data_IF_603343124106
#
_entry.id   IF_603343124106
#
_cell.length_a   1.000
_cell.length_b   1.000
_cell.length_c   1.000
_cell.angle_alpha   90.00
_cell.angle_beta   90.00
_cell.angle_gamma   90.00
#
_symmetry.space_group_name_H-M   'P 1'
#
loop_
_entity.id
_entity.type
_entity.pdbx_description
1 polymer ?
#
# COMPACT_ATOMS: atom_id res chain seq x y z
N UNK A 1 35.40 -57.10 19.43
CA UNK A 1 34.04 -56.95 18.16
C UNK A 1 33.55 -55.36 17.73
N UNK A 2 33.96 -55.06 17.11
CA UNK A 2 34.24 -53.50 16.46
C UNK A 2 32.91 -53.47 15.93
N UNK A 3 32.36 -52.63 16.25
CA UNK A 3 30.55 -51.83 16.07
C UNK A 3 31.40 -50.84 15.38
N UNK A 4 31.19 -50.65 13.47
CA UNK A 4 31.03 -49.33 13.07
C UNK A 4 29.48 -48.57 12.87
N UNK A 5 29.85 -47.78 13.52
CA UNK A 5 28.63 -46.89 13.57
C UNK A 5 28.41 -46.10 12.34
N UNK A 6 27.35 -46.75 11.32
CA UNK A 6 27.03 -45.94 10.02
C UNK A 6 26.02 -44.95 10.41
N UNK A 7 26.80 -43.89 10.21
CA UNK A 7 25.67 -42.51 10.36
C UNK A 7 25.13 -41.92 9.05
N UNK A 8 23.95 -42.74 8.84
CA UNK A 8 23.24 -42.34 7.57
C UNK A 8 22.78 -41.09 7.88
N UNK A 9 23.31 -39.63 7.16
CA UNK A 9 22.73 -38.46 7.04
C UNK A 9 21.58 -38.25 5.90
N UNK A 10 20.07 -38.34 6.71
CA UNK A 10 19.16 -37.87 5.97
C UNK A 10 19.36 -36.45 5.77
N UNK A 11 19.52 -36.06 4.14
CA UNK A 11 19.30 -34.89 3.64
C UNK A 11 18.17 -34.86 3.48
N UNK A 12 16.92 -33.79 4.37
CA UNK A 12 15.97 -33.58 3.88
C UNK A 12 15.59 -32.59 2.86
N UNK A 13 16.03 -32.73 1.21
CA UNK A 13 15.05 -31.52 0.99
C UNK A 13 13.38 -30.53 0.92
N UNK A 14 13.37 -30.09 1.89
CA UNK A 14 12.28 -28.94 1.58
C UNK A 14 12.03 -29.09 0.44
N UNK A 15 11.30 -29.58 -0.72
CA UNK A 15 10.62 -28.90 -1.91
C UNK A 15 9.22 -28.19 -1.64
N UNK A 16 9.89 -27.17 -1.82
CA UNK A 16 8.18 -26.33 -1.67
C UNK A 16 7.99 -26.13 -2.66
N UNK A 17 6.58 -26.71 -2.56
CA UNK A 17 5.43 -26.85 -3.21
C UNK A 17 4.53 -25.64 -3.54
N UNK A 18 5.48 -25.29 -5.46
CA UNK A 18 4.94 -23.70 -5.80
C UNK A 18 3.58 -23.19 -5.83
N UNK A 19 2.37 -24.60 -5.90
CA UNK A 19 1.23 -24.67 -5.97
C UNK A 19 0.87 -24.10 -7.38
N UNK A 20 1.19 -24.48 -8.64
CA UNK A 20 1.05 -23.92 -10.21
C UNK A 20 1.39 -22.63 -10.40
N UNK A 21 2.38 -21.77 -9.47
CA UNK A 21 3.17 -20.84 -9.22
C UNK A 21 4.38 -21.25 -9.80
N UNK A 22 4.75 -20.19 -10.74
CA UNK A 22 6.41 -20.56 -11.23
C UNK A 22 7.26 -19.18 -11.23
N UNK A 23 8.64 -19.19 -10.28
CA UNK A 23 9.28 -18.14 -10.27
C UNK A 23 9.76 -17.72 -11.78
N UNK A 24 9.90 -16.61 -12.28
CA UNK A 24 10.40 -16.27 -13.63
C UNK A 24 11.97 -15.23 -13.74
N UNK A 25 11.35 -14.55 -12.67
CA UNK A 25 12.63 -14.09 -12.30
C UNK A 25 12.97 -13.05 -11.04
N UNK A 26 13.74 -12.43 -10.42
CA UNK A 26 14.24 -11.94 -9.16
C UNK A 26 14.48 -10.47 -9.74
N UNK A 27 14.07 -9.40 -9.02
CA UNK A 27 14.45 -8.19 -9.07
C UNK A 27 14.94 -7.97 -7.61
N UNK A 28 16.41 -7.39 -7.17
CA UNK A 28 16.89 -7.06 -6.14
C UNK A 28 17.29 -5.41 -6.03
N UNK A 29 16.77 -5.19 -5.22
CA UNK A 29 17.19 -3.89 -4.14
C UNK A 29 17.77 -3.94 -3.40
N UNK A 30 18.64 -2.57 -2.90
CA UNK A 30 19.49 -2.59 -2.42
C UNK A 30 19.17 -2.24 -0.79
N UNK A 31 17.54 -2.01 -0.96
CA UNK A 31 16.89 -1.45 0.33
C UNK A 31 16.06 -2.43 0.37
N UNK A 32 15.67 -2.32 1.91
CA UNK A 32 14.22 -3.16 2.16
C UNK A 32 13.06 -2.60 1.48
N UNK A 33 11.73 -3.19 1.38
CA UNK A 33 10.31 -3.09 -0.05
C UNK A 33 9.59 -3.58 1.29
N UNK A 34 8.85 -1.97 1.23
CA UNK A 34 7.25 -2.37 1.98
C UNK A 34 5.92 -2.89 0.76
N UNK A 35 5.52 -1.71 0.55
CA UNK A 35 4.53 -2.13 -0.61
C UNK A 35 4.76 -2.51 -1.59
N UNK A 36 4.17 -2.83 -2.70
CA UNK A 36 3.74 -2.83 -3.77
C UNK A 36 2.47 -2.20 -4.68
N UNK A 37 2.33 -1.49 -5.67
CA UNK A 37 1.44 -1.88 -6.73
C UNK A 37 1.28 -1.95 -8.20
N UNK A 38 0.94 -1.73 -9.25
CA UNK A 38 0.64 -1.99 -10.04
C UNK A 38 0.35 -1.39 -11.43
N UNK A 39 0.15 -0.87 -12.49
CA UNK A 39 -0.49 -0.47 -13.52
C UNK A 39 -0.18 -1.07 -14.83
N UNK A 40 -1.15 -1.34 -15.76
CA UNK A 40 -1.12 -0.99 -17.25
C UNK A 40 -1.68 -0.21 -18.09
N UNK A 41 -0.25 0.65 -18.97
CA UNK A 41 -0.56 1.74 -19.63
C UNK A 41 0.69 0.98 -21.08
N UNK A 42 -0.16 1.58 -22.58
CA UNK A 42 0.62 1.73 -23.06
C UNK A 42 0.98 -0.04 -23.94
N UNK A 43 0.41 -1.02 -23.78
CA UNK A 43 0.73 -2.83 -23.66
C UNK A 43 1.80 -2.76 -23.08
N UNK A 44 2.27 -2.17 -21.87
CA UNK A 44 3.18 -2.41 -20.77
C UNK A 44 3.10 -2.62 -19.15
N UNK A 45 3.15 -3.87 -18.87
CA UNK A 45 2.58 -3.67 -17.27
C UNK A 45 4.22 -3.12 -16.37
N UNK A 46 3.45 -2.75 -15.63
CA UNK A 46 4.51 -1.87 -14.59
C UNK A 46 4.35 -2.38 -12.63
N UNK A 47 5.31 -2.76 -12.07
CA UNK A 47 5.18 -2.44 -10.73
C UNK A 47 5.54 -1.10 -9.83
N UNK A 48 5.31 -0.59 -9.08
CA UNK A 48 5.51 0.48 -8.03
C UNK A 48 5.73 -0.19 -6.68
N UNK A 49 7.15 -0.05 -6.33
CA UNK A 49 7.97 -0.94 -5.61
C UNK A 49 8.45 0.06 -4.28
N UNK A 50 7.50 0.19 -2.81
CA UNK A 50 8.13 1.17 -1.64
C UNK A 50 9.77 0.73 -1.60
N UNK A 51 10.07 1.52 -1.55
CA UNK A 51 11.49 1.38 -0.69
C UNK A 51 11.78 2.04 0.47
N UNK A 52 13.06 1.76 1.52
CA UNK A 52 12.98 2.86 2.47
C UNK A 52 13.56 4.33 2.23
N UNK A 53 13.79 4.82 1.32
CA UNK A 53 13.58 6.02 0.61
C UNK A 53 13.35 6.67 -0.25
N UNK A 54 12.47 5.84 -1.19
CA UNK A 54 11.80 6.02 -2.61
C UNK A 54 10.83 4.90 -2.69
N UNK A 55 10.48 5.30 -3.96
CA UNK A 55 9.58 4.63 -4.50
C UNK A 55 10.03 4.04 -6.43
N UNK A 56 10.07 3.08 -5.94
CA UNK A 56 10.97 2.16 -7.64
C UNK A 56 9.78 1.88 -8.19
N UNK A 57 9.64 2.60 -10.05
CA UNK A 57 9.10 1.98 -11.03
C UNK A 57 10.11 1.26 -12.01
N UNK A 58 8.90 -0.15 -11.88
CA UNK A 58 9.64 -1.17 -12.81
C UNK A 58 9.23 -1.71 -13.82
N UNK A 59 9.69 -1.56 -14.95
CA UNK A 59 8.80 -2.37 -16.10
C UNK A 59 9.41 -3.60 -16.03
N UNK A 60 7.59 -4.60 -15.58
CA UNK A 60 7.78 -6.04 -15.60
C UNK A 60 6.78 -6.76 -16.56
N UNK A 61 7.24 -6.36 -18.00
CA UNK A 61 6.39 -6.37 -19.53
C UNK A 61 6.83 -7.84 -19.89
N UNK A 62 8.41 -7.82 -19.66
CA UNK A 62 9.15 -8.95 -19.91
C UNK A 62 9.48 -9.35 -18.50
N UNK A 63 8.56 -10.48 -18.19
CA UNK A 63 8.46 -10.88 -16.97
C UNK A 63 9.92 -11.56 -16.29
N UNK A 64 10.67 -12.12 -17.33
CA UNK A 64 12.31 -12.52 -17.35
C UNK A 64 13.29 -11.86 -17.27
N UNK A 65 12.72 -9.90 -17.44
CA UNK A 65 14.04 -9.11 -17.54
C UNK A 65 13.11 -8.01 -16.66
N UNK A 66 12.85 -8.40 -15.90
CA UNK A 66 11.82 -6.98 -15.19
C UNK A 66 13.38 -5.50 -15.10
N UNK A 67 13.09 -4.31 -15.23
CA UNK A 67 14.34 -3.35 -15.13
C UNK A 67 13.34 -2.03 -14.51
N UNK A 68 14.28 -1.33 -13.79
CA UNK A 68 13.71 -0.12 -13.29
C UNK A 68 13.45 1.14 -14.16
N UNK A 69 12.49 1.72 -14.15
CA UNK A 69 12.59 3.26 -15.21
C UNK A 69 12.56 4.45 -14.81
N UNK A 70 12.18 4.27 -13.18
CA UNK A 70 12.79 5.62 -13.00
C UNK A 70 11.94 5.61 -11.42
N UNK A 71 12.93 6.72 -10.57
CA UNK A 71 12.84 6.34 -9.32
C UNK A 71 12.28 8.00 -8.69
N UNK A 72 11.41 7.83 -7.22
CA UNK A 72 10.89 9.03 -6.49
C UNK A 72 11.66 9.04 -4.83
N UNK A 73 12.58 9.66 -5.18
CA UNK A 73 13.15 9.74 -3.99
C UNK A 73 11.97 10.48 -2.97
N UNK A 74 12.35 9.92 -1.05
CA UNK A 74 11.69 10.12 0.18
C UNK A 74 12.01 10.14 1.28
N UNK A 75 11.65 10.92 2.10
CA UNK A 75 12.19 10.46 3.36
C UNK A 75 12.33 8.91 4.23
N UNK A 76 13.39 8.80 4.71
CA UNK A 76 13.17 7.00 5.51
C UNK A 76 12.19 6.70 6.25
N UNK A 77 11.73 5.75 6.07
CA UNK A 77 10.32 5.20 6.07
C UNK A 77 10.56 3.55 5.95
N UNK A 78 10.72 2.50 6.92
CA UNK A 78 10.37 1.05 6.70
C UNK A 78 8.54 0.86 6.23
N UNK A 79 8.04 1.78 6.44
CA UNK A 79 6.32 1.63 5.81
C UNK A 79 6.18 2.96 4.87
N UNK A 80 5.95 2.68 3.07
CA UNK A 80 5.53 3.65 1.94
C UNK A 80 4.01 2.64 1.47
N UNK A 81 3.29 2.54 1.40
CA UNK A 81 2.00 2.04 0.58
C UNK A 81 2.10 3.20 -0.54
N UNK A 82 1.17 2.42 -1.63
CA UNK A 82 1.53 3.05 -2.83
C UNK A 82 0.07 2.65 -3.59
N UNK A 83 -0.39 3.08 -4.20
CA UNK A 83 -1.87 3.40 -4.45
C UNK A 83 -1.79 3.81 -6.22
N UNK A 84 -2.12 3.47 -7.30
CA UNK A 84 -2.47 3.89 -8.41
C UNK A 84 -3.85 4.14 -8.94
N UNK A 85 -3.90 5.33 -9.84
CA UNK A 85 -5.24 5.53 -10.53
C UNK A 85 -5.03 6.69 -11.23
N UNK A 86 -6.03 6.66 -12.55
CA UNK A 86 -5.77 6.80 -13.95
C UNK A 86 -4.47 7.93 -14.36
N UNK A 87 -3.04 7.52 -14.46
CA UNK A 87 -1.58 7.61 -14.18
C UNK A 87 -1.23 8.64 -13.79
N UNK A 88 -1.72 8.14 -12.61
CA UNK A 88 -0.84 8.73 -11.29
C UNK A 88 -0.90 7.67 -9.95
N UNK A 89 0.52 7.87 -9.45
CA UNK A 89 0.66 6.88 -8.42
C UNK A 89 0.75 8.30 -6.95
N UNK A 90 0.11 7.40 -6.36
CA UNK A 90 -0.36 7.88 -4.64
C UNK A 90 0.84 7.51 -3.82
N UNK A 91 1.42 8.07 -3.15
CA UNK A 91 2.62 7.87 -2.52
C UNK A 91 2.84 8.23 -0.68
N UNK A 92 1.76 7.39 0.08
CA UNK A 92 2.05 7.29 1.55
C UNK A 92 3.23 6.92 2.55
N UNK A 93 3.53 7.46 3.17
CA UNK A 93 4.16 7.07 3.92
C UNK A 93 4.49 7.56 5.87
N UNK A 94 5.38 6.58 6.60
CA UNK A 94 4.76 7.32 8.20
C UNK A 94 5.90 8.11 8.33
N UNK A 95 6.91 8.90 7.33
CA UNK A 95 7.26 9.77 7.54
C UNK A 95 7.06 11.16 7.47
N UNK A 96 7.34 12.16 8.08
CA UNK A 96 6.53 13.67 7.84
C UNK A 96 7.28 13.66 6.57
N UNK A 97 6.33 13.17 5.05
CA UNK A 97 6.82 13.78 3.70
C UNK A 97 5.29 13.60 2.98
N UNK A 98 4.98 13.91 3.66
CA UNK A 98 3.43 14.27 3.29
C UNK A 98 2.68 13.31 1.54
N UNK A 99 1.70 13.15 1.66
CA UNK A 99 1.49 12.21 0.32
C UNK A 99 1.80 12.53 -1.06
N UNK A 100 2.86 12.32 -2.12
CA UNK A 100 3.55 12.33 -3.00
C UNK A 100 2.45 11.91 -4.15
N UNK A 101 2.20 12.73 -5.05
CA UNK A 101 1.33 12.31 -6.47
C UNK A 101 2.26 12.53 -7.56
N UNK A 102 2.40 11.43 -7.99
CA UNK A 102 3.43 10.96 -9.04
C UNK A 102 2.57 11.25 -10.41
N UNK A 103 3.36 11.27 -11.40
CA UNK A 103 2.61 11.32 -13.20
C UNK A 103 3.12 10.18 -13.66
N UNK A 104 2.57 9.57 -13.97
CA UNK A 104 3.27 8.08 -15.13
C UNK A 104 2.25 8.31 -16.81
N UNK A 105 2.30 9.39 -16.85
CA UNK A 105 1.37 9.88 -18.23
C UNK A 105 2.33 9.50 -19.15
N UNK A 106 3.91 9.75 -19.50
CA UNK A 106 5.32 8.68 -19.67
C UNK A 106 5.72 8.13 -18.45
N UNK A 107 5.34 6.23 -19.13
CA UNK A 107 5.86 5.62 -17.49
C UNK A 107 7.03 5.56 -17.83
N UNK A 108 8.38 5.73 -18.41
CA UNK A 108 9.30 5.75 -18.55
C UNK A 108 10.30 6.83 -17.69
N UNK A 109 9.34 7.89 -17.59
CA UNK A 109 9.73 9.28 -17.09
C UNK A 109 8.86 9.40 -15.89
N UNK A 110 8.48 8.82 -14.71
CA UNK A 110 7.82 9.14 -13.78
C UNK A 110 7.70 10.02 -13.21
N UNK A 111 7.11 11.47 -12.63
CA UNK A 111 7.75 12.75 -12.21
C UNK A 111 6.58 13.30 -10.96
N UNK A 112 7.24 13.83 -10.19
CA UNK A 112 6.44 14.20 -8.86
C UNK A 112 6.10 15.46 -9.20
N UNK A 113 4.23 15.62 -8.84
CA UNK A 113 3.59 16.23 -10.19
C UNK A 113 2.84 17.37 -8.77
N UNK A 114 2.74 16.54 -7.23
CA UNK A 114 2.26 17.48 -6.49
C UNK A 114 2.80 16.69 -4.72
N UNK A 115 2.42 17.41 -4.20
CA UNK A 115 2.53 16.45 -2.61
C UNK A 115 1.02 17.28 -2.09
N UNK A 116 0.53 16.23 -1.52
CA UNK A 116 -0.76 16.72 -0.49
C UNK A 116 0.32 17.06 0.92
N UNK A 117 0.22 18.18 1.12
CA UNK A 117 0.96 18.42 2.85
C UNK A 117 -0.08 19.01 3.73
N UNK A 118 -1.67 18.54 3.80
CA UNK A 118 -2.54 18.87 4.83
C UNK A 118 -2.25 17.23 5.70
N UNK A 119 -1.96 16.22 5.41
CA UNK A 119 -1.32 15.60 5.74
C UNK A 119 0.09 15.21 6.09
N UNK A 120 0.87 15.00 7.22
CA UNK A 120 1.97 14.94 7.30
C UNK A 120 2.78 13.54 6.95
N UNK A 121 2.10 12.79 7.46
CA UNK A 121 2.20 11.31 7.09
C UNK A 121 1.08 10.09 6.95
N UNK A 122 1.33 9.20 6.83
CA UNK A 122 -0.05 7.85 6.93
C UNK A 122 0.64 6.85 7.26
N UNK A 123 -0.39 5.67 7.46
CA UNK A 123 0.20 4.25 7.71
C UNK A 123 -0.54 3.39 6.62
N UNK A 124 -1.33 3.67 5.95
CA UNK A 124 -1.83 3.08 4.68
C UNK A 124 -2.86 4.40 4.22
N UNK A 125 -3.16 3.84 2.86
CA UNK A 125 -3.68 4.85 1.88
C UNK A 125 -4.47 3.75 1.10
N UNK A 126 -5.90 4.03 0.17
CA UNK A 126 -6.76 3.47 -0.33
C UNK A 126 -7.31 4.22 -1.76
N UNK A 127 -7.39 3.80 -2.59
CA UNK A 127 -8.18 4.59 -3.60
C UNK A 127 -9.67 3.59 -4.37
N UNK A 128 -10.92 4.46 -4.41
CA UNK A 128 -11.84 3.03 -4.27
C UNK A 128 -12.27 3.84 -5.79
N UNK A 129 -12.90 2.80 -6.39
CA UNK A 129 -13.43 2.42 -8.12
C UNK A 129 -14.14 3.74 -8.43
N UNK A 130 -14.22 4.60 -7.54
CA UNK A 130 -14.74 5.89 -7.87
C UNK A 130 -13.89 7.27 -8.03
N UNK A 131 -12.75 6.95 -7.60
CA UNK A 131 -11.69 7.77 -7.80
C UNK A 131 -11.76 8.73 -6.41
N UNK A 132 -11.49 8.37 -5.10
CA UNK A 132 -11.26 8.91 -4.19
C UNK A 132 -10.56 8.60 -3.44
N UNK A 133 -8.96 9.17 -3.10
CA UNK A 133 -8.05 8.57 -2.23
C UNK A 133 -8.40 8.57 -0.78
N UNK A 134 -8.31 7.88 -0.19
CA UNK A 134 -8.65 7.61 1.75
C UNK A 134 -7.54 7.22 2.11
N UNK A 135 -6.85 8.06 3.30
CA UNK A 135 -5.23 8.29 4.05
C UNK A 135 -5.69 7.73 5.37
N UNK A 136 -5.12 6.92 6.06
CA UNK A 136 -5.57 6.32 7.11
C UNK A 136 -4.05 6.42 8.18
N UNK A 137 -4.19 6.04 9.30
CA UNK A 137 -2.87 6.48 10.35
C UNK A 137 -2.12 7.60 10.23
N UNK A 138 -3.12 8.78 10.30
CA UNK A 138 -2.29 10.00 10.10
C UNK A 138 -2.81 10.51 11.46
N UNK A 139 -1.97 11.43 11.74
CA UNK A 139 -2.00 12.84 13.05
C UNK A 139 -3.94 13.14 12.54
N UNK A 140 -4.38 13.79 13.33
CA UNK A 140 -5.53 14.95 13.53
C UNK A 140 -6.74 14.16 13.45
N UNK A 141 -6.97 13.46 12.43
CA UNK A 141 -8.25 12.52 11.60
C UNK A 141 -7.92 11.08 11.15
N UNK A 142 -8.66 10.20 11.83
CA UNK A 142 -8.63 8.68 11.66
C UNK A 142 -8.64 8.33 10.06
N UNK A 143 -9.39 9.27 9.40
CA UNK A 143 -10.03 8.86 7.91
C UNK A 143 -9.43 10.14 7.39
N UNK A 144 -8.59 10.92 6.01
CA UNK A 144 -8.88 11.50 5.06
C UNK A 144 -9.75 11.14 4.13
N UNK A 145 -10.40 11.93 2.98
CA UNK A 145 -10.87 11.60 1.66
C UNK A 145 -10.59 12.50 0.87
N UNK A 146 -9.61 12.60 -0.45
CA UNK A 146 -9.38 13.35 -1.60
C UNK A 146 -10.67 13.06 -2.72
N UNK A 147 -10.84 13.71 -3.44
CA UNK A 147 -11.14 13.65 -4.62
C UNK A 147 -10.25 13.45 -5.80
N UNK A 148 -10.23 12.61 -6.75
CA UNK A 148 -9.04 12.40 -7.48
C UNK A 148 -10.01 12.71 -8.78
N UNK A 149 -11.25 13.51 -8.80
CA UNK A 149 -11.22 14.34 -10.45
C UNK A 149 -10.25 15.11 -10.76
N UNK A 150 -9.43 15.70 -10.10
CA UNK A 150 -8.06 16.01 -11.03
C UNK A 150 -7.26 15.22 -10.26
N UNK A 151 -6.98 14.51 -11.05
CA UNK A 151 -5.60 13.53 -10.28
C UNK A 151 -4.19 13.74 -9.89
N UNK A 152 -3.74 14.87 -10.58
CA UNK A 152 -2.67 15.89 -10.55
C UNK A 152 -2.95 16.42 -8.51
N UNK A 153 -3.99 17.05 -8.72
CA UNK A 153 -4.24 17.68 -7.57
C UNK A 153 -5.68 17.73 -6.48
N UNK A 154 -5.11 16.54 -5.79
CA UNK A 154 -6.22 15.61 -5.49
C UNK A 154 -7.37 16.79 -3.92
N UNK A 155 -8.31 16.63 -4.04
CA UNK A 155 -9.04 18.00 -3.06
C UNK A 155 -9.58 17.25 -1.83
N UNK A 156 -9.65 17.63 -0.95
CA UNK A 156 -9.82 17.36 0.19
C UNK A 156 -11.59 17.50 0.26
N UNK A 157 -12.22 16.41 0.62
CA UNK A 157 -13.73 16.36 0.44
C UNK A 157 -14.17 15.92 1.73
N UNK A 158 -13.82 15.04 2.48
CA UNK A 158 -14.65 14.78 3.84
C UNK A 158 -13.31 14.11 4.89
N UNK A 159 -13.76 13.95 5.95
CA UNK A 159 -12.80 13.34 7.24
C UNK A 159 -13.87 12.33 8.08
N UNK A 160 -13.72 11.36 8.44
CA UNK A 160 -13.63 10.46 9.75
C UNK A 160 -13.04 10.83 10.86
N UNK A 161 -13.49 10.72 12.57
CA UNK A 161 -12.57 10.65 13.48
C UNK A 161 -13.62 9.93 14.31
N UNK A 162 -13.16 8.90 14.85
CA UNK A 162 -13.54 7.70 15.77
C UNK A 162 -12.77 7.41 16.44
N UNK A 163 -11.59 6.48 15.93
CA UNK A 163 -10.43 5.75 16.68
C UNK A 163 -9.61 5.93 15.33
N UNK A 164 -8.18 5.95 15.73
CA UNK A 164 -7.27 5.73 14.93
C UNK A 164 -7.57 4.35 14.11
N UNK A 165 -7.48 4.59 12.78
CA UNK A 165 -7.51 3.35 12.17
C UNK A 165 -6.04 2.92 10.97
N UNK A 166 -5.83 2.06 11.38
CA UNK A 166 -4.45 1.32 10.83
C UNK A 166 -4.74 1.34 9.41
N UNK A 167 -5.97 -0.05 8.64
CA UNK A 167 -5.39 -0.61 7.82
C UNK A 167 -7.68 -0.03 7.39
N UNK A 168 -7.21 -0.04 6.00
CA UNK A 168 -9.25 0.52 5.17
C UNK A 168 -8.99 -0.71 4.07
N UNK A 169 -10.38 -1.00 3.87
CA UNK A 169 -10.85 -1.47 2.66
C UNK A 169 -12.14 -0.61 2.11
N UNK A 170 -12.24 -0.04 0.99
CA UNK A 170 -13.64 0.44 0.41
C UNK A 170 -14.12 -0.37 -0.42
N UNK A 171 -15.36 -0.64 -0.06
CA UNK A 171 -15.97 -1.96 -1.18
C UNK A 171 -17.79 -1.30 -1.44
N UNK A 172 -18.53 -0.93 -2.30
CA UNK A 172 -19.88 -0.55 -2.21
C UNK A 172 -20.30 0.19 -0.91
N UNK A 173 -19.41 1.93 -1.64
CA UNK A 173 -19.75 2.97 -0.78
C UNK A 173 -19.52 2.86 0.85
N UNK A 174 -19.16 1.76 1.40
CA UNK A 174 -18.83 1.77 3.00
C UNK A 174 -17.40 1.37 2.93
N UNK A 175 -16.49 1.81 4.31
CA UNK A 175 -15.18 1.61 4.25
C UNK A 175 -15.50 0.90 5.76
N UNK A 176 -14.52 0.05 6.02
CA UNK A 176 -14.09 -1.10 6.72
C UNK A 176 -12.69 -0.24 7.14
N UNK A 177 -12.77 0.04 8.64
CA UNK A 177 -11.82 -0.05 9.75
C UNK A 177 -11.02 -0.72 10.15
N UNK A 178 -10.31 -1.15 10.07
CA UNK A 178 -9.03 -2.11 11.46
C UNK A 178 -8.36 -0.91 12.47
N UNK A 179 -9.00 -1.41 13.81
CA UNK A 179 -8.42 -0.54 14.40
C UNK A 179 -7.85 -1.22 15.17
N UNK A 180 -6.14 -1.14 15.18
CA UNK A 180 -5.39 -2.10 15.60
C UNK A 180 -5.20 -1.57 16.93
N UNK A 181 -5.05 -0.78 17.89
CA UNK A 181 -5.02 -0.35 19.24
C UNK A 181 -6.43 -0.92 20.29
N UNK A 182 -7.39 -0.58 19.67
CA UNK A 182 -8.25 -1.17 20.26
C UNK A 182 -8.91 -2.20 19.88
N UNK A 183 -8.69 -3.13 19.00
CA UNK A 183 -9.08 -4.54 18.50
C UNK A 183 -10.75 -4.24 18.31
N UNK A 184 -10.86 -3.13 17.91
CA UNK A 184 -12.53 -2.79 16.85
C UNK A 184 -12.72 -2.72 15.76
N UNK A 185 -13.14 -3.06 14.77
CA UNK A 185 -13.76 -2.68 13.81
C UNK A 185 -14.99 -1.98 13.42
N UNK A 186 -14.89 -1.13 12.27
CA UNK A 186 -15.81 -0.17 11.91
C UNK A 186 -16.04 -0.31 10.19
N UNK A 187 -17.46 -0.19 10.40
CA UNK A 187 -18.27 -0.08 9.20
C UNK A 187 -18.48 1.50 8.75
N UNK A 188 -18.03 2.28 7.80
CA UNK A 188 -18.54 3.67 8.07
C UNK A 188 -19.08 3.68 6.75
N UNK A 189 -20.29 4.58 6.57
CA UNK A 189 -20.97 5.08 5.31
C UNK A 189 -20.55 6.01 4.54
N UNK A 190 -19.63 5.92 3.22
CA UNK A 190 -19.23 6.74 2.77
C UNK A 190 -19.87 7.28 1.23
N UNK A 191 -21.04 7.13 1.07
CA UNK A 191 -21.88 7.47 0.22
C UNK A 191 -21.60 8.95 -0.23
N UNK A 192 -21.89 9.60 0.57
CA UNK A 192 -21.67 10.81 0.96
C UNK A 192 -20.27 11.54 1.50
N UNK A 193 -19.48 10.91 0.91
CA UNK A 193 -17.67 11.35 0.66
C UNK A 193 -17.50 13.03 2.27
N UNK A 194 -18.72 13.90 1.78
CA UNK A 194 -17.88 14.84 2.41
C UNK A 194 -18.69 15.25 3.98
N UNK A 195 -20.00 13.82 4.14
CA UNK A 195 -20.46 13.80 5.34
C UNK A 195 -20.01 12.01 6.07
N UNK A 196 -19.02 11.26 6.03
CA UNK A 196 -19.31 9.98 6.40
C UNK A 196 -19.47 9.53 8.30
N UNK A 197 -19.92 8.77 8.36
CA UNK A 197 -20.53 8.24 9.51
C UNK A 197 -20.47 6.99 9.64
N UNK A 198 -20.29 6.57 11.22
CA UNK A 198 -20.38 5.31 11.58
C UNK A 198 -21.70 4.35 11.54
N UNK A 199 -22.04 3.18 10.48
CA UNK A 199 -22.64 2.35 10.94
C UNK A 199 -23.01 1.51 11.80
N UNK A 200 -21.73 0.73 11.94
CA UNK A 200 -21.63 -0.31 12.95
C UNK A 200 -20.26 -0.17 13.71
N UNK A 201 -20.16 -0.73 14.44
CA UNK A 201 -18.55 -0.73 15.40
C UNK A 201 -18.49 -2.36 15.62
N UNK A 202 -17.71 -3.64 16.39
CA UNK A 202 -17.25 -4.37 16.51
C UNK A 202 -16.23 -4.81 17.02
N UNK A 203 -16.07 -4.65 18.58
CA UNK A 203 -14.79 -5.55 19.48
C UNK A 203 -14.57 -7.19 18.86
N UNK A 204 -13.46 -7.10 18.26
CA UNK A 204 -13.27 -8.96 17.96
C UNK A 204 -12.74 -9.75 19.29
N UNK A 205 -13.03 -8.93 20.46
CA UNK A 205 -13.14 -9.75 21.69
C UNK A 205 -11.79 -10.35 22.42
N UNK A 206 -10.58 -10.38 21.92
CA UNK A 206 -9.42 -9.92 22.86
C UNK A 206 -8.61 -8.78 23.49
N UNK A 207 -8.98 -8.71 24.02
CA UNK A 207 -8.00 -6.94 24.36
C UNK A 207 -6.45 -7.16 23.66
N UNK A 208 -5.95 -6.07 23.46
CA UNK A 208 -4.24 -6.39 23.20
C UNK A 208 -4.28 -7.13 21.79
N UNK A 209 -5.34 -7.34 21.12
CA UNK A 209 -5.04 -8.02 19.48
C UNK A 209 -5.32 -7.20 18.75
N UNK A 210 -4.42 -6.98 18.14
CA UNK A 210 -4.50 -5.99 16.55
C UNK A 210 -6.14 -6.34 15.77
N UNK A 211 -6.77 -5.45 15.76
CA UNK A 211 -7.33 -5.79 14.02
C UNK A 211 -6.26 -5.06 13.29
N UNK A 212 -6.55 -6.09 11.97
CA UNK A 212 -5.47 -5.64 10.98
C UNK A 212 -6.34 -6.35 9.69
N UNK A 213 -6.02 -6.12 8.68
CA UNK A 213 -6.50 -6.25 6.98
C UNK A 213 -6.99 -7.83 7.17
#
# INVERSE_FOLDING_TARGET
MNYKYIFTLFLSFALCDSYNMQLLSFYEFEQECSDITGFYQDNREFAVVGLQNAASFVDVTDPYNPFEVGRIEGSTSIWRDLKYWDKHVYIGTEANDGIKVVSVDDPDNPVLVNTINDVDNSHNIHVDLDGYLYIVGADEHDVWIYSLNDPSNPELVGTWSQEYCHDIEVYNNKLYCAAIYSGNFYIVDVEDKTNPFTIASHFTGIDGISTHD
#
